data_IF_768251698777
#
_entry.id   IF_768251698777
#
_cell.length_a   1.000
_cell.length_b   1.000
_cell.length_c   1.000
_cell.angle_alpha   90.00
_cell.angle_beta   90.00
_cell.angle_gamma   90.00
#
_symmetry.space_group_name_H-M   'P 1'
#
loop_
_entity.id
_entity.type
_entity.pdbx_description
1 polymer ?
#
# COMPACT_ATOMS: atom_id res chain seq x y z
N UNK A 1 27.34 53.37 -20.22
CA UNK A 1 26.75 51.91 -20.52
C UNK A 1 26.21 51.09 -19.19
N UNK A 2 26.82 51.01 -17.90
CA UNK A 2 26.37 50.21 -16.88
C UNK A 2 25.21 50.21 -16.28
N UNK A 3 24.06 51.53 -16.53
CA UNK A 3 22.82 51.57 -15.69
C UNK A 3 21.98 51.36 -16.38
N UNK A 4 21.72 50.93 -17.82
CA UNK A 4 20.67 50.49 -18.18
C UNK A 4 21.06 48.61 -18.39
N UNK A 5 22.00 48.16 -18.08
CA UNK A 5 21.88 46.78 -17.57
C UNK A 5 21.40 46.21 -16.52
N UNK A 6 21.78 47.03 -15.54
CA UNK A 6 20.71 46.90 -14.26
C UNK A 6 19.26 46.77 -13.85
N UNK A 7 18.98 47.81 -14.99
CA UNK A 7 17.32 47.94 -14.79
C UNK A 7 16.65 47.16 -15.59
N UNK A 8 17.26 45.97 -16.78
CA UNK A 8 16.60 45.13 -17.29
C UNK A 8 16.56 43.83 -16.83
N UNK A 9 17.69 43.53 -15.96
CA UNK A 9 18.22 42.42 -14.95
C UNK A 9 17.40 42.39 -14.08
N UNK A 10 16.78 43.49 -13.18
CA UNK A 10 15.87 43.83 -11.82
C UNK A 10 14.06 43.51 -12.53
N UNK A 11 14.28 43.89 -13.64
CA UNK A 11 12.64 43.41 -14.36
C UNK A 11 12.11 42.07 -14.42
N UNK A 12 13.81 41.13 -15.10
CA UNK A 12 13.41 40.14 -15.13
C UNK A 12 13.70 39.20 -14.20
N UNK A 13 14.15 39.15 -12.83
CA UNK A 13 14.32 38.27 -11.74
C UNK A 13 12.69 38.87 -10.78
N UNK A 14 12.16 40.05 -11.42
CA UNK A 14 10.79 40.76 -10.70
C UNK A 14 9.72 39.44 -11.32
N UNK A 15 9.76 39.40 -12.70
CA UNK A 15 8.88 38.72 -13.43
C UNK A 15 9.00 37.05 -12.72
N UNK A 16 10.38 36.40 -13.05
CA UNK A 16 10.59 35.15 -12.41
C UNK A 16 9.84 34.88 -11.04
N UNK A 17 9.99 36.06 -10.00
CA UNK A 17 9.60 35.90 -8.61
C UNK A 17 7.88 36.10 -8.67
N UNK A 18 7.82 36.43 -9.07
CA UNK A 18 5.94 36.85 -9.51
C UNK A 18 5.23 35.28 -10.12
N UNK A 19 5.75 34.78 -11.27
CA UNK A 19 5.28 33.55 -11.94
C UNK A 19 5.90 32.65 -10.61
N UNK A 20 6.84 32.51 -9.79
CA UNK A 20 6.93 31.64 -8.84
C UNK A 20 5.78 31.64 -8.07
N UNK A 21 5.47 33.08 -7.57
CA UNK A 21 4.91 33.48 -6.89
C UNK A 21 2.96 32.73 -6.71
N UNK A 22 3.14 32.88 -8.10
CA UNK A 22 1.52 32.79 -8.92
C UNK A 22 1.88 30.81 -8.75
N UNK A 23 2.78 30.80 -8.92
CA UNK A 23 2.67 29.09 -9.64
C UNK A 23 2.43 28.41 -7.74
N UNK A 24 3.09 29.39 -6.76
CA UNK A 24 3.09 28.67 -5.48
C UNK A 24 1.49 28.40 -4.73
N UNK A 25 0.80 29.89 -5.07
CA UNK A 25 -0.47 30.24 -4.78
C UNK A 25 -1.64 29.30 -5.61
N UNK A 26 -1.45 29.01 -6.93
CA UNK A 26 -2.20 28.09 -7.38
C UNK A 26 -2.11 27.14 -7.29
N UNK A 27 -0.86 26.36 -6.65
CA UNK A 27 -0.32 25.45 -5.99
C UNK A 27 -1.38 25.38 -5.08
N UNK A 28 -1.07 26.10 -3.91
CA UNK A 28 -1.94 26.05 -2.80
C UNK A 28 -3.92 26.47 -2.69
N UNK A 29 -3.67 26.90 -4.02
CA UNK A 29 -5.24 27.12 -3.95
C UNK A 29 -6.12 25.81 -4.61
N UNK A 30 -5.42 25.46 -5.52
CA UNK A 30 -6.08 23.56 -6.29
C UNK A 30 -6.01 22.70 -5.43
N UNK A 31 -6.22 22.81 -3.83
CA UNK A 31 -6.38 21.70 -3.00
C UNK A 31 -5.50 20.22 -2.94
N UNK A 32 -4.79 19.72 -4.22
CA UNK A 32 -4.39 19.08 -4.33
C UNK A 32 -2.71 18.79 -3.77
N UNK A 33 -2.88 18.59 -2.55
CA UNK A 33 -2.18 17.81 -1.89
C UNK A 33 -2.80 16.69 -0.92
N UNK A 34 -3.21 15.66 -1.69
CA UNK A 34 -3.77 14.86 -1.89
C UNK A 34 -2.36 13.76 -0.97
N UNK A 35 -1.68 14.22 0.03
CA UNK A 35 -1.28 13.36 0.70
C UNK A 35 -1.82 12.61 1.26
N UNK A 36 -2.63 10.85 0.74
CA UNK A 36 -3.46 10.20 1.12
C UNK A 36 -2.65 10.15 2.36
N UNK A 37 -2.83 9.65 3.49
CA UNK A 37 -2.32 9.27 4.77
C UNK A 37 -2.67 7.99 5.13
N UNK A 38 -1.55 6.87 5.42
CA UNK A 38 -1.70 5.66 5.27
C UNK A 38 -2.94 5.57 6.74
N UNK A 39 -3.69 4.68 5.65
CA UNK A 39 -5.27 4.30 6.93
C UNK A 39 -5.09 3.57 8.19
N UNK A 40 -5.92 4.27 9.09
CA UNK A 40 -5.68 4.25 10.34
C UNK A 40 -6.61 3.02 10.99
N UNK A 41 -5.96 2.33 11.62
CA UNK A 41 -7.08 1.62 13.04
C UNK A 41 -7.91 2.02 13.36
N UNK A 42 -9.43 1.42 12.96
CA UNK A 42 -10.81 2.27 13.14
C UNK A 42 -11.76 2.26 11.80
N UNK A 43 -10.82 1.99 10.68
CA UNK A 43 -11.36 2.32 10.11
C UNK A 43 -11.26 1.60 8.64
N UNK A 44 -12.84 1.42 7.96
CA UNK A 44 -13.59 0.40 7.38
C UNK A 44 -12.18 0.53 6.21
N UNK A 45 -12.12 -1.16 5.69
CA UNK A 45 -10.76 -1.31 4.84
C UNK A 45 -11.63 -0.92 3.17
N UNK A 46 -11.36 -0.07 2.22
CA UNK A 46 -11.40 0.17 0.93
C UNK A 46 -12.07 -1.05 0.21
N UNK A 47 -13.16 -1.24 -0.24
CA UNK A 47 -12.95 -2.33 -0.94
C UNK A 47 -12.67 -2.18 -2.51
N UNK A 48 -11.72 -3.42 -3.05
CA UNK A 48 -11.29 -3.57 -4.38
C UNK A 48 -11.43 -4.73 -5.27
N UNK A 49 -11.15 -4.79 -6.56
CA UNK A 49 -11.45 -6.31 -7.05
C UNK A 49 -9.94 -5.98 -7.58
N UNK A 50 -8.99 -6.46 -8.31
CA UNK A 50 -8.07 -7.41 -8.43
C UNK A 50 -7.49 -8.27 -9.40
N UNK A 51 -7.14 -8.45 -10.78
CA UNK A 51 -6.10 -9.73 -11.31
C UNK A 51 -5.86 -10.00 -9.98
N UNK A 52 -5.62 -11.84 -9.74
CA UNK A 52 -5.00 -12.92 -9.32
C UNK A 52 -4.31 -13.62 -10.51
N UNK A 53 -5.13 -13.61 -12.01
CA UNK A 53 -4.77 -14.28 -12.85
C UNK A 53 -4.84 -13.82 -13.71
N UNK A 54 -4.95 -13.67 -15.58
CA UNK A 54 -5.38 -13.32 -16.57
C UNK A 54 -6.81 -13.34 -16.88
N UNK A 55 -7.44 -14.25 -16.31
CA UNK A 55 -8.88 -14.21 -16.62
C UNK A 55 -9.71 -14.77 -14.91
N UNK A 56 -8.66 -14.30 -13.93
CA UNK A 56 -9.28 -14.27 -12.31
C UNK A 56 -8.86 -13.01 -11.86
N UNK A 57 -10.31 -12.93 -11.26
CA UNK A 57 -10.13 -11.67 -10.07
C UNK A 57 -10.70 -12.25 -8.34
N UNK A 58 -10.03 -11.21 -7.73
CA UNK A 58 -10.26 -11.51 -6.23
C UNK A 58 -10.60 -9.73 -5.68
N UNK A 59 -12.38 -10.16 -5.21
CA UNK A 59 -12.49 -8.57 -4.29
C UNK A 59 -12.04 -8.92 -2.85
N UNK A 60 -11.67 -7.62 -2.43
CA UNK A 60 -11.61 -7.70 -0.84
C UNK A 60 -13.16 -8.24 0.17
N UNK A 61 -14.22 -7.65 -0.78
CA UNK A 61 -15.63 -8.45 -0.14
C UNK A 61 -15.91 -9.70 0.23
N UNK A 62 -15.29 -10.61 -0.71
CA UNK A 62 -14.92 -12.29 -0.78
C UNK A 62 -14.40 -12.62 0.88
N UNK A 63 -13.28 -12.11 1.33
CA UNK A 63 -13.03 -12.74 2.56
C UNK A 63 -13.65 -11.54 4.05
N UNK A 64 -14.89 -11.52 3.59
CA UNK A 64 -15.72 -10.64 5.00
C UNK A 64 -16.27 -12.60 5.40
N UNK A 65 -16.36 -12.31 6.64
CA UNK A 65 -16.23 -13.58 7.99
C UNK A 65 -15.02 -13.87 8.35
N UNK A 66 -13.78 -13.40 7.66
CA UNK A 66 -12.48 -14.05 7.97
C UNK A 66 -11.51 -12.73 8.52
N UNK A 67 -10.70 -12.49 9.35
CA UNK A 67 -9.32 -11.75 9.82
C UNK A 67 -8.67 -11.96 8.20
N UNK A 68 -8.54 -10.30 7.50
CA UNK A 68 -7.88 -10.64 6.40
C UNK A 68 -6.47 -9.48 6.50
N UNK A 69 -5.36 -10.10 6.35
CA UNK A 69 -3.82 -9.20 6.02
C UNK A 69 -3.62 -8.90 4.85
N UNK A 70 -3.57 -7.79 4.36
CA UNK A 70 -3.21 -7.36 3.76
C UNK A 70 -1.70 -7.05 3.34
N UNK A 71 -0.81 -7.42 2.47
CA UNK A 71 0.35 -6.71 2.46
C UNK A 71 1.19 -6.16 1.22
N UNK A 72 1.01 -5.13 1.51
CA UNK A 72 1.43 -4.37 0.24
C UNK A 72 2.93 -4.87 0.02
N UNK A 73 3.86 -4.17 -1.28
CA UNK A 73 5.40 -5.12 -1.19
C UNK A 73 5.48 -4.09 -2.86
N UNK A 74 7.02 -3.43 -2.77
CA UNK A 74 7.25 -2.64 -3.50
C UNK A 74 7.39 -3.60 -5.19
N UNK A 75 7.98 -4.85 -5.13
CA UNK A 75 7.81 -5.51 -6.42
C UNK A 75 8.42 -6.80 -6.45
N UNK A 76 8.17 -7.66 -7.26
CA UNK A 76 8.68 -8.95 -7.07
C UNK A 76 9.52 -8.82 -7.68
N UNK A 77 10.39 -10.31 -7.19
CA UNK A 77 11.93 -10.33 -7.54
C UNK A 77 12.84 -9.86 -6.76
N UNK A 78 12.36 -8.64 -6.53
CA UNK A 78 13.13 -7.61 -5.44
C UNK A 78 13.64 -8.89 -4.00
N UNK A 79 14.91 -8.65 -3.23
CA UNK A 79 15.66 -9.23 -2.30
C UNK A 79 14.61 -9.50 -1.00
N UNK A 80 14.17 -8.03 -0.62
CA UNK A 80 13.76 -7.45 0.95
C UNK A 80 12.08 -8.23 0.08
N UNK A 81 11.63 -8.15 -0.92
CA UNK A 81 10.00 -8.71 -0.96
C UNK A 81 10.15 -10.34 -1.04
N UNK A 82 10.98 -11.27 -1.88
CA UNK A 82 11.79 -12.44 -2.30
C UNK A 82 11.45 -13.01 -0.81
N UNK A 83 12.37 -12.31 0.25
CA UNK A 83 12.71 -12.95 1.87
C UNK A 83 11.27 -12.70 2.51
N UNK A 84 10.50 -11.75 2.15
CA UNK A 84 9.18 -11.49 2.89
C UNK A 84 7.92 -12.20 2.61
N UNK A 85 8.12 -13.07 1.23
CA UNK A 85 6.80 -13.50 0.57
C UNK A 85 7.07 -14.86 0.93
N UNK A 86 8.57 -15.35 1.21
CA UNK A 86 9.15 -16.54 1.47
C UNK A 86 8.66 -16.65 2.99
N UNK A 87 9.11 -15.95 3.89
CA UNK A 87 8.60 -16.17 5.34
C UNK A 87 7.45 -15.84 5.66
N UNK A 88 6.30 -14.93 4.99
CA UNK A 88 4.95 -15.42 5.13
C UNK A 88 4.33 -16.88 4.61
N UNK A 89 5.07 -17.21 3.57
CA UNK A 89 4.28 -18.96 3.18
C UNK A 89 4.94 -19.64 4.09
N UNK A 90 5.96 -19.25 4.75
CA UNK A 90 6.68 -20.60 5.96
C UNK A 90 5.86 -20.68 7.20
N UNK A 91 5.34 -19.34 7.57
CA UNK A 91 4.11 -19.13 9.18
C UNK A 91 2.63 -18.75 8.70
N UNK A 92 2.62 -19.33 7.03
CA UNK A 92 0.79 -19.32 6.79
C UNK A 92 0.06 -20.16 7.38
N UNK A 93 0.09 -21.45 7.85
CA UNK A 93 -0.36 -22.13 9.25
C UNK A 93 -0.62 -21.31 10.69
N UNK A 94 0.45 -20.10 10.56
CA UNK A 94 -0.03 -19.74 11.90
C UNK A 94 -0.86 -18.67 11.62
N UNK A 95 -0.97 -18.25 10.35
CA UNK A 95 -1.94 -17.20 10.10
C UNK A 95 -3.34 -17.92 10.24
N UNK A 96 -3.81 -19.61 9.57
CA UNK A 96 -4.69 -20.03 9.31
C UNK A 96 -5.06 -20.32 10.79
N UNK A 97 -4.03 -20.60 12.00
CA UNK A 97 -4.90 -20.52 13.46
C UNK A 97 -5.52 -19.87 13.69
N UNK A 98 -5.76 -18.48 12.89
CA UNK A 98 -6.77 -17.61 13.68
C UNK A 98 -7.85 -17.48 12.06
N UNK A 99 -8.19 -18.01 11.55
CA UNK A 99 -8.77 -18.09 10.72
C UNK A 99 -8.76 -16.93 9.56
N UNK A 100 -7.61 -16.44 9.37
CA UNK A 100 -6.77 -15.55 8.83
C UNK A 100 -6.40 -15.61 7.40
N UNK A 101 -6.63 -14.77 6.37
CA UNK A 101 -6.45 -15.00 5.05
C UNK A 101 -5.23 -14.27 4.58
N UNK A 102 -4.21 -14.48 3.79
CA UNK A 102 -2.67 -13.22 3.79
C UNK A 102 -3.35 -12.87 2.19
N UNK A 103 -3.06 -11.98 1.88
CA UNK A 103 -3.22 -11.33 0.52
C UNK A 103 -2.04 -10.11 0.30
N UNK A 104 -1.23 -11.16 -0.72
CA UNK A 104 0.12 -10.08 -1.23
C UNK A 104 -0.29 -9.06 -2.52
N UNK A 105 0.02 -7.57 -2.64
CA UNK A 105 -0.50 -6.46 -3.78
C UNK A 105 0.39 -5.92 -3.61
N UNK A 106 1.04 -6.06 -5.25
CA UNK A 106 1.77 -4.64 -5.53
C UNK A 106 1.51 -4.26 -7.25
N UNK A 107 1.99 -3.31 -7.78
CA UNK A 107 1.54 -2.56 -8.91
C UNK A 107 2.10 -3.47 -10.22
N UNK A 108 2.89 -4.79 -9.82
CA UNK A 108 3.38 -5.96 -10.79
C UNK A 108 2.09 -6.28 -11.55
N UNK A 109 2.24 -6.77 -12.96
CA UNK A 109 1.43 -7.50 -13.57
C UNK A 109 1.39 -8.81 -13.36
N UNK A 110 0.12 -9.15 -13.55
CA UNK A 110 -0.13 -10.80 -13.17
C UNK A 110 0.71 -11.62 -13.94
N UNK A 111 1.25 -11.62 -15.00
CA UNK A 111 2.37 -11.85 -15.58
C UNK A 111 3.52 -12.15 -14.04
N UNK A 112 4.09 -11.47 -13.96
CA UNK A 112 5.06 -11.58 -13.06
C UNK A 112 4.91 -12.11 -11.60
N UNK A 113 3.45 -11.98 -11.32
CA UNK A 113 2.96 -12.38 -10.04
C UNK A 113 2.51 -14.53 -9.99
N UNK A 114 2.00 -14.57 -11.35
CA UNK A 114 2.60 -15.90 -11.78
C UNK A 114 3.81 -16.27 -11.31
N UNK A 115 5.12 -15.70 -12.02
CA UNK A 115 6.16 -16.31 -12.00
C UNK A 115 6.69 -16.39 -10.96
N UNK A 116 6.89 -15.47 -10.26
CA UNK A 116 7.16 -15.49 -8.82
C UNK A 116 6.68 -15.75 -7.91
N UNK A 117 5.43 -16.03 -7.78
CA UNK A 117 4.37 -16.88 -7.15
C UNK A 117 4.90 -18.26 -7.11
N UNK A 118 5.20 -19.15 -8.76
CA UNK A 118 5.87 -20.29 -8.72
C UNK A 118 7.45 -20.33 -8.55
N UNK A 119 7.92 -19.23 -8.78
CA UNK A 119 9.50 -19.19 -8.30
C UNK A 119 9.51 -19.24 -6.91
N UNK A 120 9.12 -19.10 -5.80
CA UNK A 120 8.71 -18.97 -4.40
C UNK A 120 7.86 -20.30 -3.64
N UNK A 121 7.33 -20.63 -4.30
CA UNK A 121 6.61 -22.20 -4.22
C UNK A 121 5.60 -21.31 -3.05
N UNK A 122 4.51 -19.95 -3.51
CA UNK A 122 3.83 -19.09 -2.96
C UNK A 122 2.66 -19.75 -2.40
N UNK A 123 1.68 -19.96 -1.65
CA UNK A 123 0.60 -20.89 -1.63
C UNK A 123 -0.48 -19.45 -0.94
N UNK A 124 -0.80 -18.48 -1.19
CA UNK A 124 -1.22 -16.85 -0.61
C UNK A 124 -1.56 -16.34 -2.46
N UNK A 125 -2.44 -15.91 -2.63
CA UNK A 125 -2.65 -15.01 -3.90
C UNK A 125 -2.01 -13.87 -3.92
N UNK A 126 -1.33 -13.09 -4.99
CA UNK A 126 -0.81 -12.08 -5.41
C UNK A 126 -1.98 -11.20 -6.17
N UNK A 127 -1.95 -10.19 -5.63
CA UNK A 127 -2.86 -9.57 -6.71
C UNK A 127 -2.30 -8.24 -6.95
N UNK A 128 -2.82 -8.04 -8.52
CA UNK A 128 -1.92 -7.11 -9.67
C UNK A 128 -3.09 -5.73 -9.23
N UNK A 129 -2.05 -4.74 -8.66
CA UNK A 129 -2.35 -3.08 -8.84
C UNK A 129 -1.54 -2.52 -9.96
N UNK A 130 -1.92 -3.40 -10.85
CA UNK A 130 -1.18 -2.79 -12.05
C UNK A 130 -2.02 -1.21 -13.14
N UNK A 131 -3.08 -1.64 -13.19
CA UNK A 131 -4.02 -1.00 -14.43
C UNK A 131 -5.36 -0.61 -13.62
N UNK A 132 -5.99 0.84 -13.09
CA UNK A 132 -4.60 2.06 -12.79
C UNK A 132 -3.96 1.99 -12.23
N UNK A 133 -2.59 2.21 -12.27
CA UNK A 133 -1.84 2.03 -11.86
C UNK A 133 -1.91 2.21 -10.12
N UNK A 134 -1.74 1.62 -9.64
CA UNK A 134 -1.46 1.63 -7.56
C UNK A 134 -2.97 2.25 -7.66
N UNK A 135 -3.75 2.56 -8.00
CA UNK A 135 -5.17 2.63 -7.75
C UNK A 135 -6.02 2.18 -6.20
N UNK A 136 -5.58 0.67 -5.79
CA UNK A 136 -5.57 0.43 -4.71
C UNK A 136 -4.50 1.04 -3.26
N UNK A 137 -3.47 1.55 -4.03
CA UNK A 137 -2.56 1.44 -3.16
C UNK A 137 -2.89 2.94 -2.92
N UNK A 138 -3.55 3.77 -3.83
CA UNK A 138 -3.41 4.84 -3.38
C UNK A 138 -5.01 5.26 -2.31
N UNK A 139 -5.37 3.89 -2.47
CA UNK A 139 -6.98 4.16 -1.47
C UNK A 139 -6.23 3.96 -0.21
N UNK A 140 -5.28 3.13 0.31
CA UNK A 140 -4.96 2.86 1.70
C UNK A 140 -3.92 4.07 2.12
N UNK A 141 -3.78 4.33 0.96
CA UNK A 141 -2.63 5.46 1.24
C UNK A 141 -1.02 5.26 1.47
N UNK A 142 -0.97 4.51 0.35
CA UNK A 142 0.26 3.67 0.71
C UNK A 142 0.98 3.56 -0.84
N UNK A 143 0.55 4.40 -1.45
CA UNK A 143 1.44 4.65 -3.25
C UNK A 143 2.63 5.40 -2.89
N UNK A 144 3.55 4.78 -3.60
CA UNK A 144 5.10 5.39 -4.35
C UNK A 144 4.81 6.28 -5.00
N UNK A 145 4.35 7.42 -5.44
CA UNK A 145 4.25 8.23 -6.75
C UNK A 145 5.34 8.81 -7.26
N UNK A 146 6.54 8.88 -6.54
CA UNK A 146 7.81 9.05 -7.09
C UNK A 146 8.26 7.83 -7.89
N UNK A 147 8.14 6.79 -7.56
CA UNK A 147 8.91 5.38 -8.01
C UNK A 147 7.97 4.45 -8.43
N UNK A 148 6.57 5.27 -8.66
CA UNK A 148 5.13 4.47 -9.26
C UNK A 148 5.35 2.75 -8.35
N UNK A 149 5.71 2.92 -7.16
CA UNK A 149 5.56 0.86 -6.90
C UNK A 149 4.50 1.52 -5.36
N UNK A 150 4.74 0.32 -4.77
CA UNK A 150 3.54 0.37 -3.10
C UNK A 150 4.95 0.74 -2.20
N UNK A 151 4.38 1.34 -1.26
CA UNK A 151 4.83 1.52 0.18
C UNK A 151 5.31 -0.39 0.71
N UNK A 152 6.24 -0.68 1.19
CA UNK A 152 6.13 -1.77 2.32
C UNK A 152 5.30 -1.75 3.38
N UNK A 153 3.76 -2.11 3.29
CA UNK A 153 2.66 -2.06 3.86
C UNK A 153 1.92 -2.90 4.54
N UNK A 154 1.50 -2.79 5.73
CA UNK A 154 0.69 -4.60 6.00
C UNK A 154 -0.58 -3.52 6.56
N UNK A 155 -1.89 -4.33 6.69
CA UNK A 155 -3.34 -4.42 7.27
C UNK A 155 -3.41 -5.45 7.65
N UNK A 156 -4.07 -5.62 9.02
CA UNK A 156 -5.26 -6.41 9.24
C UNK A 156 -6.22 -6.04 9.58
N UNK A 157 -7.11 -6.97 9.23
CA UNK A 157 -8.48 -6.35 8.72
C UNK A 157 -9.56 -7.30 9.23
N UNK A 158 -10.63 -6.93 10.42
CA UNK A 158 -11.56 -8.48 10.98
C UNK A 158 -12.48 -8.68 9.82
N UNK A 159 -13.41 -9.85 10.59
CA UNK A 159 -14.47 -10.01 9.79
C UNK A 159 -15.56 -8.88 9.34
N UNK A 160 -15.35 -7.75 10.06
CA UNK A 160 -16.46 -6.84 9.24
C UNK A 160 -15.79 -6.03 8.65
N UNK A 161 -14.34 -6.05 8.15
CA UNK A 161 -13.75 -5.14 7.40
C UNK A 161 -13.34 -4.17 7.90
N UNK A 162 -13.04 -3.67 9.01
CA UNK A 162 -12.39 -2.58 9.76
C UNK A 162 -10.70 -2.89 9.88
N UNK A 163 -9.85 -2.27 9.37
CA UNK A 163 -8.72 -2.25 9.71
C UNK A 163 -8.51 -2.31 11.37
N UNK A 164 -8.06 -3.09 11.59
CA UNK A 164 -7.39 -3.42 13.00
C UNK A 164 -5.82 -2.94 13.18
N UNK A 165 -5.49 -3.11 12.40
CA UNK A 165 -3.47 -2.55 12.86
C UNK A 165 -3.35 -2.46 11.74
N UNK A 166 -1.93 -1.48 11.17
CA UNK A 166 -1.78 -1.03 10.11
C UNK A 166 0.00 -0.80 9.81
N UNK A 167 0.82 -1.14 9.62
CA UNK A 167 2.12 -0.86 9.77
C UNK A 167 2.74 -0.34 8.40
N UNK A 168 3.83 0.54 8.76
CA UNK A 168 4.33 0.76 6.77
C UNK A 168 6.05 0.51 7.49
N UNK A 169 6.08 -0.08 6.93
CA UNK A 169 7.99 -0.73 7.14
C UNK A 169 8.83 0.25 6.20
N UNK A 170 10.54 0.39 6.51
CA UNK A 170 11.04 1.04 5.34
C UNK A 170 11.43 -0.13 4.27
N UNK A 171 11.71 0.77 3.15
CA UNK A 171 11.33 0.09 2.17
C UNK A 171 12.34 -1.34 1.67
N UNK A 172 13.33 -0.92 2.50
CA UNK A 172 14.91 -2.27 2.99
C UNK A 172 14.45 -2.94 3.70
N UNK A 173 13.65 -3.03 4.90
CA UNK A 173 13.24 -3.61 5.67
C UNK A 173 12.09 -4.53 5.66
N UNK A 174 12.60 -5.95 5.97
CA UNK A 174 11.39 -7.13 5.93
C UNK A 174 10.75 -6.68 7.74
N UNK A 175 9.75 -6.59 7.45
CA UNK A 175 8.74 -6.42 8.52
C UNK A 175 8.48 -7.39 9.41
N UNK A 176 9.10 -8.63 9.05
CA UNK A 176 8.42 -9.40 9.90
C UNK A 176 7.05 -9.94 9.82
N UNK A 177 6.67 -11.05 10.81
CA UNK A 177 5.39 -11.48 11.18
C UNK A 177 4.65 -10.96 12.28
N UNK A 178 5.35 -10.74 13.43
CA UNK A 178 5.09 -10.56 15.04
C UNK A 178 4.05 -9.65 14.91
N UNK A 179 4.19 -8.38 14.41
CA UNK A 179 2.89 -7.03 14.33
C UNK A 179 1.76 -7.96 13.98
N UNK A 180 1.92 -8.59 12.58
CA UNK A 180 0.59 -9.21 12.29
C UNK A 180 0.18 -9.99 13.33
N UNK A 181 0.68 -10.87 13.55
CA UNK A 181 0.25 -11.99 14.86
C UNK A 181 -0.21 -11.63 16.01
N UNK A 182 0.28 -10.34 16.38
CA UNK A 182 -0.62 -9.62 17.87
C UNK A 182 -1.69 -8.84 17.35
N UNK A 183 -1.77 -8.39 16.27
CA UNK A 183 -3.16 -7.77 15.85
C UNK A 183 -4.00 -8.93 15.80
N UNK A 184 -3.47 -10.24 15.41
CA UNK A 184 -4.57 -11.07 15.31
C UNK A 184 -5.17 -11.61 16.37
N UNK A 185 -4.47 -11.79 17.42
CA UNK A 185 -4.46 -12.50 18.72
C UNK A 185 -5.15 -11.64 19.67
N UNK A 186 -5.12 -9.91 19.67
CA UNK A 186 -5.89 -8.96 19.86
C UNK A 186 -7.34 -9.22 19.10
N UNK A 187 -7.16 -9.35 18.28
CA UNK A 187 -9.01 -9.25 17.44
C UNK A 187 -9.55 -10.71 18.35
N UNK A 188 -9.23 -11.36 18.27
CA UNK A 188 -9.92 -12.73 18.46
C UNK A 188 -10.43 -12.57 20.24
N UNK A 189 -9.34 -11.59 20.92
CA UNK A 189 -9.63 -11.52 22.68
C UNK A 189 -10.45 -10.69 22.31
N UNK A 190 -11.10 -9.71 21.53
CA UNK A 190 -12.58 -8.58 21.75
C UNK A 190 -13.53 -8.94 21.01
N UNK A 191 -13.26 -9.64 20.11
CA UNK A 191 -14.50 -10.45 19.28
C UNK A 191 -15.35 -11.71 20.13
N UNK A 192 -14.49 -12.07 21.35
CA UNK A 192 -15.03 -12.87 22.39
C UNK A 192 -15.72 -12.69 23.43
N UNK A 193 -15.35 -11.27 23.82
CA UNK A 193 -15.83 -10.20 24.39
C UNK A 193 -17.12 -9.30 24.16
N UNK A 194 -17.28 -9.66 23.28
CA UNK A 194 -18.55 -9.04 22.60
C UNK A 194 -19.73 -9.93 22.34
N UNK A 195 -19.62 -11.10 22.63
CA UNK A 195 -20.44 -12.07 22.26
C UNK A 195 -20.72 -12.78 23.60
N UNK A 196 -20.44 -12.22 24.89
CA UNK A 196 -20.49 -12.26 26.21
C UNK A 196 -21.53 -10.92 26.73
#
# INVERSE_FOLDING_TARGET
MGRIRQSFQRSADAVVLDAYILQSRYMIMSGITSSTSVLKPGTPAPNFTLHSAPDQSMALSQFRGHPTILAFYPADFSPVCGDQMTLYNEILPEFQRFNAELIGISVDGVWSHLAFSKDRNLHFPLLSDFEPKGEVAKKYGVYRSQDGITERALFVIDSDGIIRWSYVSPIGINPGAEGILKALESNLLQSRNQKM
#
